data_IF_700298100865
#
_entry.id   IF_700298100865
#
_cell.length_a   1.000
_cell.length_b   1.000
_cell.length_c   1.000
_cell.angle_alpha   90.00
_cell.angle_beta   90.00
_cell.angle_gamma   90.00
#
_symmetry.space_group_name_H-M   'P 1'
#
loop_
_entity.id
_entity.type
_entity.pdbx_description
1 polymer ?
#
# COMPACT_ATOMS: atom_id res chain seq x y z
N UNK A 1 -5.38 -3.39 46.85
CA UNK A 1 -5.66 -4.47 45.66
C UNK A 1 -4.69 -4.24 44.42
N UNK A 2 -4.00 -5.29 44.23
CA UNK A 2 -3.29 -5.23 43.00
C UNK A 2 -4.18 -6.02 42.11
N UNK A 3 -3.90 -4.94 41.17
CA UNK A 3 -4.63 -6.38 39.62
C UNK A 3 -3.43 -6.26 39.38
N UNK A 4 -2.52 -7.44 39.17
CA UNK A 4 -1.21 -7.93 38.31
C UNK A 4 -2.06 -7.89 37.30
N UNK A 5 -1.47 -7.01 36.09
CA UNK A 5 -1.80 -6.83 34.37
C UNK A 5 -1.07 -7.86 33.75
N UNK A 6 -1.78 -9.27 33.88
CA UNK A 6 -1.19 -10.27 33.20
C UNK A 6 -1.44 -10.25 31.61
N UNK A 7 0.23 -9.60 31.40
CA UNK A 7 0.28 -9.72 29.44
C UNK A 7 0.60 -11.21 29.27
N UNK A 8 -0.53 -11.03 28.70
CA UNK A 8 -0.35 -12.64 27.82
C UNK A 8 1.06 -12.55 27.34
N UNK A 9 1.07 -14.33 26.89
CA UNK A 9 2.22 -14.28 26.18
C UNK A 9 2.39 -13.66 24.51
N UNK A 10 3.03 -13.75 24.06
CA UNK A 10 3.53 -13.09 22.41
C UNK A 10 3.09 -14.68 22.22
N UNK A 11 1.86 -14.85 21.69
CA UNK A 11 1.31 -15.82 20.90
C UNK A 11 2.50 -15.56 19.23
N UNK A 12 2.82 -16.78 18.80
CA UNK A 12 3.38 -17.27 17.49
C UNK A 12 2.72 -17.67 16.56
N UNK A 13 2.94 -17.06 15.50
CA UNK A 13 1.63 -17.37 14.04
C UNK A 13 1.89 -19.13 14.48
N UNK A 14 3.00 -19.66 14.35
CA UNK A 14 2.77 -21.36 14.38
C UNK A 14 1.51 -21.71 15.76
N UNK A 15 1.16 -21.05 16.64
CA UNK A 15 0.24 -21.52 17.92
C UNK A 15 -0.88 -21.16 17.39
N UNK A 16 -1.12 -20.66 16.46
CA UNK A 16 -2.26 -20.66 15.91
C UNK A 16 -3.04 -20.59 14.90
N UNK A 17 -1.96 -21.03 13.85
CA UNK A 17 -2.24 -21.21 12.53
C UNK A 17 -3.75 -22.55 12.30
N UNK A 18 -3.33 -23.82 13.35
CA UNK A 18 -4.46 -24.98 12.88
C UNK A 18 -5.51 -24.14 13.55
N UNK A 19 -5.65 -23.56 14.32
CA UNK A 19 -6.99 -22.36 14.34
C UNK A 19 -8.08 -21.33 13.56
N UNK A 20 -6.71 -21.16 12.90
CA UNK A 20 -7.28 -20.21 11.38
C UNK A 20 -7.23 -21.26 10.04
N UNK A 21 -7.08 -22.23 9.75
CA UNK A 21 -6.94 -22.73 8.72
C UNK A 21 -7.76 -24.08 8.93
N UNK A 22 -8.80 -23.74 8.30
CA UNK A 22 -9.62 -25.23 7.87
C UNK A 22 -10.55 -25.12 6.88
N UNK A 23 -10.64 -25.64 6.18
CA UNK A 23 -11.37 -25.44 4.20
C UNK A 23 -13.02 -25.57 4.39
N UNK A 24 -13.78 -25.85 5.71
CA UNK A 24 -15.09 -25.85 6.50
C UNK A 24 -15.06 -24.47 6.84
N UNK A 25 -14.74 -24.30 8.40
CA UNK A 25 -15.16 -23.28 9.14
C UNK A 25 -13.59 -22.26 9.33
N UNK A 26 -12.77 -22.42 9.12
CA UNK A 26 -11.48 -21.49 9.08
C UNK A 26 -11.93 -20.19 8.61
N UNK A 27 -11.49 -19.44 8.97
CA UNK A 27 -11.00 -17.67 8.65
C UNK A 27 -10.38 -17.94 7.28
N UNK A 28 -9.18 -18.70 7.15
CA UNK A 28 -8.99 -19.31 6.15
C UNK A 28 -9.07 -20.49 5.22
N UNK A 29 -9.46 -20.64 4.01
CA UNK A 29 -9.60 -22.29 4.21
C UNK A 29 -8.50 -22.80 3.89
N UNK A 30 -7.41 -22.52 3.20
CA UNK A 30 -6.27 -22.82 2.60
C UNK A 30 -4.77 -22.12 2.58
N UNK A 31 -3.60 -22.53 2.99
CA UNK A 31 -2.45 -21.59 2.70
C UNK A 31 -1.91 -22.93 1.67
N UNK A 32 -1.40 -22.48 0.42
CA UNK A 32 -0.17 -23.73 -0.11
C UNK A 32 1.08 -23.10 -0.70
N UNK A 33 2.06 -23.37 -0.64
CA UNK A 33 3.13 -23.21 -1.38
C UNK A 33 3.26 -23.17 -2.78
N UNK A 34 3.37 -22.52 -3.40
CA UNK A 34 3.26 -21.91 -4.55
C UNK A 34 4.66 -22.24 -5.26
N UNK A 35 4.69 -23.08 -6.47
CA UNK A 35 6.17 -23.81 -6.98
C UNK A 35 6.64 -22.83 -7.27
N UNK A 36 8.21 -22.95 -7.52
CA UNK A 36 8.94 -21.79 -8.22
C UNK A 36 9.13 -22.11 -9.24
N UNK A 37 9.00 -21.14 -10.13
CA UNK A 37 9.61 -21.11 -11.51
C UNK A 37 10.89 -21.35 -11.73
N UNK A 38 11.14 -22.13 -13.22
CA UNK A 38 12.27 -22.03 -13.35
C UNK A 38 12.86 -20.61 -14.10
N UNK A 39 13.95 -20.17 -13.18
CA UNK A 39 14.89 -18.65 -13.86
C UNK A 39 13.77 -17.43 -12.94
N UNK A 40 13.16 -18.10 -12.35
CA UNK A 40 12.55 -16.73 -11.44
C UNK A 40 13.35 -16.66 -10.58
N UNK A 41 13.07 -15.38 -9.24
CA UNK A 41 13.41 -15.10 -8.09
C UNK A 41 13.55 -16.29 -7.14
N UNK A 42 14.08 -16.87 -6.16
CA UNK A 42 14.78 -17.28 -5.51
C UNK A 42 14.50 -17.14 -3.80
N UNK A 43 12.42 -16.86 -4.13
CA UNK A 43 12.25 -16.96 -3.22
C UNK A 43 10.55 -17.89 -2.84
N UNK A 44 10.56 -18.46 -1.39
CA UNK A 44 9.45 -19.42 -0.59
C UNK A 44 7.77 -18.00 -1.30
N UNK A 45 7.11 -18.24 -2.29
CA UNK A 45 5.70 -17.84 -2.30
C UNK A 45 4.66 -18.69 -1.70
N UNK A 46 3.85 -18.50 -0.69
CA UNK A 46 2.81 -18.83 -0.63
C UNK A 46 1.52 -18.05 -0.86
N UNK A 47 0.16 -18.54 -1.54
CA UNK A 47 -0.83 -18.16 -1.61
C UNK A 47 -1.90 -18.63 -0.48
N UNK A 48 -2.79 -17.72 -0.17
CA UNK A 48 -4.02 -17.97 1.27
C UNK A 48 -5.05 -17.72 0.22
N UNK A 49 -5.93 -18.52 1.09
CA UNK A 49 -7.01 -18.11 0.68
C UNK A 49 -8.38 -18.09 2.00
N UNK A 50 -8.81 -16.82 1.99
CA UNK A 50 -9.66 -16.17 2.91
C UNK A 50 -11.22 -17.23 2.99
N UNK A 51 -11.77 -17.11 3.69
CA UNK A 51 -13.16 -17.40 3.91
C UNK A 51 -14.15 -16.55 3.02
N UNK A 52 -15.10 -17.05 2.75
CA UNK A 52 -16.08 -15.72 2.14
C UNK A 52 -16.92 -14.81 2.91
N UNK A 53 -16.99 -13.34 2.78
CA UNK A 53 -17.48 -12.55 4.08
C UNK A 53 -19.13 -12.54 3.58
N UNK A 54 -19.64 -12.83 2.07
CA UNK A 54 -20.94 -12.77 1.73
C UNK A 54 -21.92 -13.54 2.90
N UNK A 55 -21.94 -14.82 3.47
CA UNK A 55 -22.97 -14.81 3.95
C UNK A 55 -23.43 -14.02 5.35
N UNK A 56 -22.14 -13.16 5.46
CA UNK A 56 -22.56 -12.90 7.24
C UNK A 56 -21.91 -11.46 6.77
N UNK A 57 -22.17 -10.72 6.11
CA UNK A 57 -21.97 -9.25 5.91
C UNK A 57 -22.48 -8.85 4.48
N UNK A 58 -23.33 -9.81 3.07
CA UNK A 58 -23.70 -8.97 2.42
C UNK A 58 -23.23 -8.96 1.21
N UNK A 59 -21.87 -8.63 1.42
CA UNK A 59 -20.72 -8.68 0.46
C UNK A 59 -19.38 -9.49 0.53
N UNK A 60 -18.92 -9.77 -0.45
CA UNK A 60 -17.50 -11.01 -0.90
C UNK A 60 -16.38 -9.94 -0.06
N UNK A 61 -15.68 -10.36 0.30
CA UNK A 61 -14.01 -10.28 0.26
C UNK A 61 -13.41 -10.76 -1.04
N UNK A 62 -12.02 -9.86 -1.10
CA UNK A 62 -11.02 -10.46 -1.70
C UNK A 62 -10.45 -11.98 -1.08
N UNK A 63 -10.70 -12.71 -1.74
CA UNK A 63 -10.08 -13.92 -1.20
C UNK A 63 -9.21 -14.11 -1.22
N UNK A 64 -8.66 -14.47 -2.62
CA UNK A 64 -7.02 -14.22 -2.99
C UNK A 64 -5.99 -13.86 -2.34
N UNK A 65 -5.14 -14.04 -1.68
CA UNK A 65 -3.73 -13.19 -1.10
C UNK A 65 -2.45 -13.79 -1.40
N UNK A 66 -1.60 -13.43 -1.47
CA UNK A 66 -0.01 -14.26 -1.46
C UNK A 66 0.60 -13.33 -0.54
N UNK A 67 2.09 -14.03 -0.51
CA UNK A 67 3.23 -13.48 0.23
C UNK A 67 4.71 -14.16 -0.05
N UNK A 68 5.37 -13.30 -0.38
CA UNK A 68 6.56 -14.28 -0.59
C UNK A 68 7.71 -13.24 0.53
N UNK A 69 8.38 -14.08 0.98
CA UNK A 69 9.89 -14.16 1.34
C UNK A 69 10.93 -15.01 1.09
N UNK A 70 12.21 -14.56 1.84
CA UNK A 70 13.29 -15.28 1.76
C UNK A 70 13.24 -16.55 2.65
N UNK A 71 12.43 -16.69 3.44
CA UNK A 71 12.48 -17.74 4.32
C UNK A 71 11.00 -18.40 4.28
N UNK A 72 10.31 -19.86 4.16
CA UNK A 72 9.46 -20.44 4.11
C UNK A 72 8.21 -19.97 5.65
N UNK A 73 8.44 -19.17 6.47
CA UNK A 73 7.96 -19.03 7.72
C UNK A 73 7.54 -17.45 7.57
N UNK A 74 8.21 -16.90 6.95
CA UNK A 74 7.95 -15.30 6.60
C UNK A 74 6.61 -15.29 5.64
N UNK A 75 7.32 -16.04 4.31
CA UNK A 75 6.29 -16.00 3.39
C UNK A 75 4.93 -16.68 3.59
N UNK A 76 4.44 -17.92 4.89
CA UNK A 76 3.47 -17.97 5.33
C UNK A 76 2.87 -17.13 6.19
N UNK A 77 3.55 -16.17 6.70
CA UNK A 77 3.36 -15.40 7.66
C UNK A 77 2.32 -14.12 6.52
N UNK A 78 2.86 -13.61 5.79
CA UNK A 78 2.95 -12.81 4.58
C UNK A 78 1.31 -13.06 4.17
N UNK A 79 1.08 -14.31 3.40
CA UNK A 79 -0.06 -15.08 2.73
C UNK A 79 -1.02 -14.84 3.73
N UNK A 80 -0.70 -15.29 4.92
CA UNK A 80 -2.26 -15.45 6.27
C UNK A 80 -2.46 -13.81 7.02
N UNK A 81 -1.18 -13.26 7.04
CA UNK A 81 -1.70 -11.71 7.64
C UNK A 81 -2.31 -11.23 6.34
N UNK A 82 -2.13 -11.04 5.28
CA UNK A 82 -2.76 -10.32 4.29
C UNK A 82 -4.59 -11.22 3.94
N UNK A 83 -4.85 -12.40 4.49
CA UNK A 83 -5.92 -13.22 4.17
C UNK A 83 -6.62 -12.48 5.28
N UNK A 84 -6.16 -11.98 6.35
CA UNK A 84 -6.64 -11.70 7.40
C UNK A 84 -7.09 -10.58 7.33
N UNK A 85 -6.41 -9.88 6.87
CA UNK A 85 -6.65 -8.17 6.03
C UNK A 85 -7.82 -8.35 5.37
N UNK A 86 -7.65 -9.13 4.49
CA UNK A 86 -8.39 -8.68 3.22
C UNK A 86 -10.05 -9.29 3.98
N UNK A 87 -10.00 -10.50 5.40
CA UNK A 87 -11.31 -10.67 5.76
C UNK A 87 -12.03 -9.70 6.69
N UNK A 88 -11.17 -9.01 7.67
CA UNK A 88 -11.45 -8.23 8.47
C UNK A 88 -11.85 -6.48 7.39
N UNK A 89 -11.00 -6.44 6.31
CA UNK A 89 -11.61 -4.65 5.89
C UNK A 89 -12.60 -5.30 5.40
N UNK A 90 -13.79 -6.32 5.26
CA UNK A 90 -14.66 -6.49 4.57
C UNK A 90 -15.89 -6.66 5.43
N UNK A 91 -15.20 -6.22 6.53
CA UNK A 91 -16.38 -6.89 7.78
C UNK A 91 -17.00 -5.97 7.84
N UNK A 92 -18.34 -4.98 7.55
CA UNK A 92 -19.59 -3.91 8.11
C UNK A 92 -20.44 -4.38 8.18
N UNK A 93 -21.58 -3.53 7.98
CA UNK A 93 -22.77 -3.67 8.04
C UNK A 93 -23.59 -2.05 7.42
N UNK A 94 -23.64 -2.50 6.65
CA UNK A 94 -23.78 -1.26 5.45
C UNK A 94 -24.80 0.17 6.47
N UNK A 95 -26.42 -0.74 6.63
CA UNK A 95 -26.82 -0.10 7.38
C UNK A 95 -26.65 0.46 8.46
N UNK A 96 -25.80 0.11 9.32
CA UNK A 96 -25.07 0.71 10.97
C UNK A 96 -23.81 1.72 10.70
N UNK A 97 -23.64 2.39 9.55
CA UNK A 97 -22.46 3.25 9.10
C UNK A 97 -23.48 4.78 9.11
N UNK A 98 -23.21 5.43 9.76
CA UNK A 98 -24.53 6.92 9.69
C UNK A 98 -23.85 7.24 8.39
N UNK A 99 -25.37 7.82 7.39
CA UNK A 99 -25.14 8.75 6.42
C UNK A 99 -25.80 9.52 6.52
N UNK A 100 -24.96 10.82 6.39
CA UNK A 100 -25.20 12.03 6.57
C UNK A 100 -24.13 12.89 6.00
N UNK A 101 -23.89 14.25 5.60
CA UNK A 101 -22.89 15.06 5.14
C UNK A 101 -22.18 15.39 6.32
N UNK A 102 -21.05 16.48 5.68
CA UNK A 102 -19.98 16.88 6.56
C UNK A 102 -20.21 17.65 7.43
N UNK A 103 -21.26 18.34 6.90
CA UNK A 103 -22.21 19.82 7.69
C UNK A 103 -23.60 19.47 8.96
N UNK A 104 -24.00 18.41 8.54
CA UNK A 104 -25.44 17.75 9.02
C UNK A 104 -24.86 16.69 10.51
N UNK A 105 -23.36 16.66 10.39
CA UNK A 105 -22.79 15.23 11.15
C UNK A 105 -23.08 15.56 12.53
N UNK A 106 -23.61 14.87 13.14
CA UNK A 106 -23.33 15.04 14.96
C UNK A 106 -22.38 14.57 15.85
N UNK A 107 -21.47 14.69 15.21
CA UNK A 107 -19.82 14.07 15.33
C UNK A 107 -18.66 14.69 14.30
N UNK A 108 -17.75 14.70 15.34
CA UNK A 108 -16.56 15.30 14.56
C UNK A 108 -15.88 14.60 13.32
N UNK A 109 -15.91 14.87 12.20
CA UNK A 109 -15.52 14.25 10.58
C UNK A 109 -13.79 14.89 10.20
N UNK A 110 -13.13 14.09 10.03
CA UNK A 110 -12.46 14.45 9.06
C UNK A 110 -12.68 15.40 7.84
N UNK A 111 -12.19 16.74 8.06
CA UNK A 111 -13.01 17.94 6.64
C UNK A 111 -12.57 17.13 4.86
N UNK A 112 -13.57 17.59 4.35
CA UNK A 112 -12.89 17.14 2.91
C UNK A 112 -11.90 17.98 2.22
N UNK A 113 -11.40 19.03 2.65
CA UNK A 113 -10.03 19.43 2.46
C UNK A 113 -9.36 19.43 2.72
N UNK A 114 -8.67 18.40 3.59
CA UNK A 114 -7.75 17.54 4.29
C UNK A 114 -7.57 16.43 3.35
N UNK A 115 -8.28 15.87 2.24
CA UNK A 115 -8.50 14.53 1.78
C UNK A 115 -7.66 14.72 0.23
N UNK A 116 -6.36 14.22 -0.36
CA UNK A 116 -5.99 14.53 -1.46
C UNK A 116 -6.55 13.84 -2.84
N UNK A 117 -7.64 14.47 -3.32
CA UNK A 117 -8.49 13.51 -4.04
C UNK A 117 -8.40 14.25 -5.28
N UNK A 118 -9.19 14.44 -6.83
CA UNK A 118 -9.25 14.77 -7.58
C UNK A 118 -9.14 15.97 -8.12
N UNK A 119 -8.52 17.13 -9.02
CA UNK A 119 -8.52 18.37 -9.72
C UNK A 119 -9.77 18.37 -9.99
N UNK A 120 -10.29 19.73 -10.37
CA UNK A 120 -11.56 20.48 -10.94
C UNK A 120 -11.80 20.03 -12.21
N UNK A 121 -10.47 20.10 -13.04
CA UNK A 121 -10.47 19.78 -14.42
C UNK A 121 -10.79 18.10 -14.68
N UNK A 122 -10.56 17.53 -13.14
CA UNK A 122 -10.73 15.61 -13.77
C UNK A 122 -12.69 16.07 -13.51
N UNK A 123 -13.10 16.47 -12.35
CA UNK A 123 -14.53 16.28 -12.36
C UNK A 123 -15.33 17.09 -13.47
N UNK A 124 -14.66 17.85 -13.98
CA UNK A 124 -15.27 18.31 -15.03
C UNK A 124 -14.93 17.63 -16.89
N UNK A 125 -14.01 16.26 -16.85
CA UNK A 125 -14.14 15.38 -17.80
C UNK A 125 -15.47 14.62 -17.90
N UNK A 126 -15.82 14.34 -19.45
CA UNK A 126 -16.77 13.66 -19.26
C UNK A 126 -16.43 11.99 -18.64
N UNK A 127 -18.05 11.56 -18.21
CA UNK A 127 -17.55 10.55 -17.68
C UNK A 127 -16.56 9.54 -16.39
N UNK A 128 -15.88 10.46 -15.77
CA UNK A 128 -15.17 10.91 -15.10
C UNK A 128 -16.40 10.36 -13.47
N UNK A 129 -16.20 9.36 -13.11
CA UNK A 129 -16.64 8.82 -11.91
C UNK A 129 -17.16 8.90 -10.88
N UNK A 130 -15.68 9.67 -9.81
CA UNK A 130 -16.06 10.05 -8.59
C UNK A 130 -16.85 11.20 -8.65
N UNK A 131 -17.24 11.10 -7.34
CA UNK A 131 -18.27 12.81 -7.15
C UNK A 131 -17.21 13.48 -6.36
N UNK A 132 -17.75 14.94 -6.51
CA UNK A 132 -16.84 15.90 -4.95
C UNK A 132 -17.20 15.61 -4.05
N UNK A 133 -16.12 15.80 -3.34
CA UNK A 133 -16.22 15.26 -1.68
C UNK A 133 -16.37 17.14 -1.10
N UNK A 134 -17.98 17.75 -0.89
CA UNK A 134 -18.02 18.72 -0.32
C UNK A 134 -18.20 19.07 1.44
N UNK A 135 -18.18 19.75 2.07
CA UNK A 135 -19.28 20.22 2.71
C UNK A 135 -20.53 19.03 3.31
N UNK A 136 -21.77 19.06 1.82
CA UNK A 136 -22.46 18.97 1.43
C UNK A 136 -22.58 17.71 0.91
N UNK A 137 -21.73 16.85 0.83
CA UNK A 137 -21.68 15.75 -0.37
C UNK A 137 -22.21 14.53 1.07
N UNK A 138 -23.28 13.94 0.38
CA UNK A 138 -23.78 12.53 1.54
C UNK A 138 -23.22 11.26 1.31
N UNK A 139 -22.35 11.00 2.36
CA UNK A 139 -21.96 9.39 2.34
C UNK A 139 -21.73 8.94 3.56
N UNK A 140 -21.28 7.40 3.43
CA UNK A 140 -21.30 6.92 4.79
C UNK A 140 -20.07 7.26 6.09
N UNK A 141 -20.25 7.56 6.86
CA UNK A 141 -18.78 7.54 7.39
C UNK A 141 -19.08 5.94 8.87
N UNK A 142 -17.54 6.03 9.41
CA UNK A 142 -16.85 5.22 10.37
C UNK A 142 -16.26 5.67 11.44
N UNK A 143 -16.24 5.16 12.42
CA UNK A 143 -15.67 6.26 14.08
C UNK A 143 -13.68 5.60 13.60
N UNK A 144 -12.97 6.44 13.91
CA UNK A 144 -11.68 6.36 13.89
C UNK A 144 -10.88 7.22 15.23
N UNK A 145 -9.76 7.14 15.40
CA UNK A 145 -9.12 7.88 15.84
C UNK A 145 -8.09 8.57 15.36
N UNK A 146 -7.80 9.94 15.84
CA UNK A 146 -6.89 11.10 15.55
C UNK A 146 -5.37 10.10 16.65
N UNK A 147 -4.12 9.86 16.22
CA UNK A 147 -3.12 9.23 16.74
C UNK A 147 -2.55 10.24 17.60
N UNK A 148 -2.59 11.26 17.01
CA UNK A 148 -1.66 12.82 18.01
C UNK A 148 -2.65 13.23 18.81
N UNK A 149 -3.79 13.21 19.06
CA UNK A 149 -4.31 13.90 19.74
C UNK A 149 -5.42 12.44 21.42
N UNK A 150 -5.57 11.24 20.31
CA UNK A 150 -6.41 10.65 20.77
C UNK A 150 -8.18 10.62 20.71
N UNK A 151 -8.01 12.05 20.18
CA UNK A 151 -9.77 12.59 19.73
C UNK A 151 -10.14 11.16 19.11
N UNK A 152 -11.58 11.25 19.68
CA UNK A 152 -12.51 10.54 18.34
C UNK A 152 -13.37 11.45 16.98
N UNK A 153 -12.92 10.72 15.79
CA UNK A 153 -13.10 11.53 14.38
C UNK A 153 -13.60 10.47 13.28
N UNK A 154 -14.38 10.57 12.33
CA UNK A 154 -15.02 10.08 11.35
C UNK A 154 -14.52 9.84 10.19
N UNK A 155 -14.51 8.69 9.38
CA UNK A 155 -13.71 9.36 8.00
C UNK A 155 -14.62 8.25 7.39
N UNK A 156 -14.37 8.57 6.15
CA UNK A 156 -15.65 8.35 5.02
C UNK A 156 -15.39 6.85 4.79
N UNK A 157 -16.71 6.18 5.07
CA UNK A 157 -16.27 4.31 5.14
C UNK A 157 -15.51 3.97 3.97
N UNK A 158 -15.97 4.64 3.01
CA UNK A 158 -15.20 4.24 1.62
C UNK A 158 -13.65 4.30 1.89
N UNK A 159 -13.21 5.10 2.12
CA UNK A 159 -11.58 5.20 2.85
C UNK A 159 -11.45 3.73 3.69
N UNK A 160 -11.77 3.18 4.53
CA UNK A 160 -11.85 2.34 5.57
C UNK A 160 -11.98 0.97 5.08
N UNK A 161 -12.84 0.86 4.55
CA UNK A 161 -13.31 -0.52 3.94
C UNK A 161 -13.24 -1.03 3.07
N UNK A 162 -12.86 -2.29 2.69
CA UNK A 162 -12.19 -2.88 0.88
C UNK A 162 -12.49 -4.60 1.20
N UNK A 163 -13.46 -4.71 0.08
CA UNK A 163 -14.66 -3.99 -0.68
C UNK A 163 -15.28 -3.15 0.03
N UNK A 164 -15.62 -1.97 -0.34
CA UNK A 164 -16.68 -0.92 -0.22
C UNK A 164 -18.01 -1.04 -1.30
N UNK A 165 -19.00 -1.69 -0.97
CA UNK A 165 -19.95 -1.55 -1.99
C UNK A 165 -20.96 -0.68 -1.39
N UNK A 166 -21.23 0.62 -2.73
CA UNK A 166 -21.72 1.55 -2.48
C UNK A 166 -23.34 1.39 -2.80
N UNK A 167 -24.38 1.19 -2.03
CA UNK A 167 -25.54 0.91 -2.24
C UNK A 167 -26.30 1.82 -3.73
N UNK A 168 -26.58 0.75 -4.27
CA UNK A 168 -27.60 1.27 -5.35
C UNK A 168 -29.14 1.87 -5.13
N UNK A 169 -29.11 3.36 -5.01
CA UNK A 169 -30.22 3.87 -4.71
C UNK A 169 -30.37 4.45 -3.35
N UNK A 170 -28.65 5.00 -3.14
CA UNK A 170 -28.86 5.46 -1.95
C UNK A 170 -27.59 7.08 -2.48
N UNK A 171 -27.65 7.85 -1.45
CA UNK A 171 -27.50 8.88 -1.07
C UNK A 171 -25.67 9.08 -1.22
N UNK A 172 -25.16 7.57 -0.97
CA UNK A 172 -23.73 7.73 -0.64
C UNK A 172 -23.36 8.04 -1.42
N UNK A 173 -22.16 8.84 -1.53
CA UNK A 173 -21.13 9.32 -2.72
C UNK A 173 -20.11 8.73 -3.09
N UNK A 174 -20.14 7.86 -4.26
CA UNK A 174 -18.62 7.41 -4.50
C UNK A 174 -17.46 8.61 -4.52
N UNK A 175 -16.98 9.26 -3.93
CA UNK A 175 -15.71 9.88 -3.77
C UNK A 175 -14.20 9.17 -3.96
N UNK A 176 -14.20 7.98 -4.08
CA UNK A 176 -12.63 7.61 -4.49
C UNK A 176 -13.36 6.15 -4.61
N UNK A 177 -12.16 5.48 -5.38
CA UNK A 177 -12.01 4.18 -5.34
C UNK A 177 -11.54 3.72 -4.44
N UNK A 178 -12.23 2.67 -3.79
CA UNK A 178 -11.60 1.95 -2.17
C UNK A 178 -10.31 0.77 -2.56
N UNK A 179 -9.74 1.51 -2.30
CA UNK A 179 -8.17 0.34 -2.13
C UNK A 179 -7.47 -0.20 -0.88
N UNK A 180 -6.81 -1.09 -0.57
CA UNK A 180 -6.05 -1.68 0.32
C UNK A 180 -4.92 -0.83 1.51
N UNK A 181 -4.37 0.62 0.72
CA UNK A 181 -3.50 1.06 1.14
C UNK A 181 -3.57 1.31 2.61
N UNK A 182 -2.74 0.74 3.81
CA UNK A 182 -2.79 1.48 4.63
C UNK A 182 -4.00 0.15 6.12
N UNK A 183 -3.60 -0.66 5.59
CA UNK A 183 -4.39 -2.34 5.97
C UNK A 183 -3.23 -2.56 6.36
N UNK A 184 -3.25 -3.54 7.48
CA UNK A 184 -2.15 -4.21 8.42
C UNK A 184 -2.73 -5.19 9.20
N UNK A 185 -1.72 -5.89 9.52
CA UNK A 185 -2.45 -7.70 10.39
C UNK A 185 -1.20 -8.04 10.98
N UNK A 186 -1.03 -8.09 12.74
CA UNK A 186 0.38 -8.43 13.31
C UNK A 186 -0.53 -9.38 14.68
N UNK A 187 0.38 -9.45 14.82
CA UNK A 187 0.30 -10.18 16.65
C UNK A 187 0.44 -8.70 17.01
N UNK A 188 0.12 -7.82 17.62
CA UNK A 188 0.37 -6.47 17.94
C UNK A 188 -0.39 -5.20 17.50
N UNK A 189 -0.58 -5.21 18.28
CA UNK A 189 -1.94 -3.38 17.83
C UNK A 189 -0.65 -2.84 17.26
N UNK A 190 0.57 -2.28 18.26
CA UNK A 190 1.38 -1.53 17.80
C UNK A 190 2.16 -1.09 16.73
N UNK A 191 2.39 -2.94 16.44
CA UNK A 191 3.16 -3.35 15.22
C UNK A 191 2.16 -3.62 13.54
N UNK A 192 0.92 -3.77 13.80
CA UNK A 192 0.05 -3.63 12.87
C UNK A 192 -0.46 -1.72 12.92
N UNK A 193 -0.26 -1.10 14.12
CA UNK A 193 -0.42 0.20 13.40
C UNK A 193 1.11 0.85 12.45
N UNK A 194 1.90 0.35 12.79
CA UNK A 194 3.43 0.88 11.84
C UNK A 194 3.10 0.27 10.74
N UNK A 195 2.90 -1.07 10.61
CA UNK A 195 3.00 -1.43 8.84
C UNK A 195 1.42 -0.59 8.50
N UNK A 196 0.54 -0.11 8.74
CA UNK A 196 -0.27 0.54 8.07
C UNK A 196 0.19 1.58 8.44
N UNK A 197 0.60 2.21 8.99
CA UNK A 197 1.26 3.81 8.44
C UNK A 197 2.42 3.71 7.74
N UNK A 198 3.39 2.63 7.84
CA UNK A 198 4.58 2.95 6.84
C UNK A 198 3.84 2.38 5.42
N UNK A 199 2.69 1.42 4.80
CA UNK A 199 2.25 1.61 3.66
C UNK A 199 1.59 2.85 3.26
N UNK A 200 0.87 3.68 4.02
CA UNK A 200 0.48 4.83 3.61
C UNK A 200 1.48 5.85 2.75
N UNK A 201 2.52 5.65 3.73
CA UNK A 201 4.07 6.41 3.70
C UNK A 201 4.68 6.15 1.76
N UNK A 202 4.64 4.95 2.51
CA UNK A 202 5.05 4.20 1.24
C UNK A 202 4.50 4.64 -0.71
N UNK A 203 3.02 4.30 -0.17
CA UNK A 203 2.10 5.34 -1.40
C UNK A 203 2.73 6.57 -1.78
N UNK A 204 2.18 7.32 -0.86
CA UNK A 204 2.60 8.49 -0.63
C UNK A 204 4.23 8.68 -1.59
N UNK A 205 5.39 8.37 -1.66
CA UNK A 205 6.75 8.00 -2.04
C UNK A 205 6.81 7.68 -2.66
N UNK A 206 5.98 6.53 -3.34
CA UNK A 206 6.17 6.04 -4.67
C UNK A 206 5.17 6.95 -5.63
N UNK A 207 4.64 7.21 -5.25
CA UNK A 207 3.14 8.20 -5.94
C UNK A 207 3.87 9.62 -6.64
N UNK A 208 4.30 10.30 -5.46
CA UNK A 208 5.03 11.18 -5.80
C UNK A 208 6.25 11.39 -6.56
N UNK A 209 6.54 10.46 -6.26
CA UNK A 209 8.43 10.24 -6.70
C UNK A 209 8.08 10.06 -8.88
N UNK A 210 6.78 9.15 -8.75
CA UNK A 210 6.43 8.48 -10.25
C UNK A 210 5.78 9.83 -11.21
N UNK A 211 4.47 10.62 -10.27
CA UNK A 211 4.05 11.75 -11.12
C UNK A 211 4.66 12.90 -11.49
N UNK A 212 5.70 13.33 -10.67
CA UNK A 212 6.54 14.43 -10.23
C UNK A 212 8.02 14.03 -11.22
N UNK A 213 8.09 12.97 -11.56
CA UNK A 213 9.34 12.31 -12.17
C UNK A 213 10.74 12.71 -11.73
N UNK A 214 10.65 12.30 -10.10
CA UNK A 214 11.66 12.30 -9.53
C UNK A 214 12.98 11.63 -9.96
N UNK A 215 14.14 12.08 -10.26
CA UNK A 215 15.55 11.38 -10.35
C UNK A 215 15.93 10.99 -8.88
N UNK A 216 15.74 9.80 -8.22
CA UNK A 216 16.33 9.89 -6.71
C UNK A 216 17.82 9.19 -6.28
N UNK A 217 18.28 9.39 -5.38
CA UNK A 217 19.32 8.91 -4.99
C UNK A 217 19.51 7.64 -5.56
N UNK A 218 20.42 6.47 -5.95
CA UNK A 218 20.63 5.42 -6.02
C UNK A 218 21.52 5.07 -4.67
N UNK A 219 21.11 3.87 -4.06
CA UNK A 219 22.01 3.24 -3.39
C UNK A 219 22.87 2.64 -3.87
N UNK A 220 24.16 2.63 -3.23
CA UNK A 220 25.02 1.42 -3.75
C UNK A 220 25.15 0.10 -3.54
N UNK A 221 25.22 -0.89 -4.68
CA UNK A 221 24.68 -2.16 -3.91
C UNK A 221 25.73 -3.07 -3.49
N UNK A 222 26.88 -2.06 -3.56
CA UNK A 222 28.13 -2.88 -3.04
C UNK A 222 28.27 -2.67 -1.85
N UNK A 223 27.65 -1.96 -1.02
CA UNK A 223 27.78 -1.03 0.28
C UNK A 223 26.46 -1.79 1.21
N UNK A 224 25.82 -2.49 0.31
CA UNK A 224 25.05 -3.52 1.39
C UNK A 224 25.58 -4.50 2.08
N UNK A 225 25.07 -4.88 3.35
CA UNK A 225 25.01 -5.59 4.47
C UNK A 225 25.40 -6.70 3.18
N UNK A 226 25.82 -8.19 3.72
CA UNK A 226 25.75 -9.28 2.87
C UNK A 226 24.31 -10.18 3.13
N UNK A 227 23.71 -10.01 4.04
CA UNK A 227 21.47 -10.17 3.82
C UNK A 227 21.34 -9.86 2.82
N UNK A 228 21.29 -8.63 2.86
CA UNK A 228 20.62 -7.45 1.93
C UNK A 228 21.12 -7.92 0.52
N UNK A 229 22.72 -8.36 0.65
CA UNK A 229 23.20 -8.20 -0.75
C UNK A 229 22.72 -9.48 -1.79
N UNK A 230 22.87 -10.49 -0.67
CA UNK A 230 22.24 -12.14 -1.06
C UNK A 230 21.08 -11.41 -1.43
N UNK A 231 19.77 -10.96 -0.95
CA UNK A 231 18.46 -10.93 -1.39
C UNK A 231 18.58 -10.14 -2.91
N UNK A 232 19.16 -9.35 -3.08
CA UNK A 232 19.54 -8.53 -4.66
C UNK A 232 19.91 -9.34 -5.49
N UNK A 233 21.05 -10.55 -4.88
CA UNK A 233 21.42 -11.65 -5.95
C UNK A 233 20.14 -12.39 -6.11
N UNK A 234 19.35 -12.85 -5.23
CA UNK A 234 18.48 -14.34 -5.37
C UNK A 234 17.35 -13.09 -6.49
N UNK A 235 16.96 -12.15 -6.28
CA UNK A 235 15.90 -10.95 -7.16
C UNK A 235 16.52 -10.84 -8.98
N UNK A 236 18.14 -11.19 -8.66
CA UNK A 236 18.55 -11.22 -10.09
C UNK A 236 18.73 -12.40 -10.71
N UNK A 237 18.51 -13.38 -10.23
CA UNK A 237 18.56 -14.77 -10.55
C UNK A 237 17.22 -14.91 -11.98
N UNK A 238 16.21 -13.83 -11.55
CA UNK A 238 15.09 -13.76 -12.76
C UNK A 238 15.42 -12.99 -13.95
N UNK A 239 16.51 -13.47 -14.55
CA UNK A 239 17.35 -12.34 -15.65
C UNK A 239 16.93 -10.86 -15.04
N UNK A 240 17.24 -10.20 -15.23
CA UNK A 240 17.51 -9.03 -14.69
C UNK A 240 18.78 -8.30 -13.64
N UNK A 241 18.46 -6.78 -14.10
CA UNK A 241 19.23 -5.91 -12.95
C UNK A 241 18.41 -5.14 -11.92
N UNK A 242 19.33 -5.67 -10.21
CA UNK A 242 18.50 -4.96 -9.47
C UNK A 242 19.05 -3.25 -9.43
N UNK A 243 18.31 -2.22 -9.01
CA UNK A 243 18.22 -0.99 -8.72
C UNK A 243 17.87 -0.56 -7.40
N UNK A 244 18.34 -0.20 -6.55
CA UNK A 244 17.52 0.15 -5.20
C UNK A 244 18.00 2.29 -5.04
N UNK A 245 16.68 2.64 -4.60
CA UNK A 245 16.83 3.94 -4.39
C UNK A 245 16.07 4.38 -3.15
N UNK A 246 16.43 5.44 -2.38
CA UNK A 246 16.19 6.25 -1.42
C UNK A 246 14.79 7.41 -1.76
N UNK A 247 13.95 6.92 -1.65
CA UNK A 247 12.31 7.62 -2.03
C UNK A 247 11.98 8.18 -0.87
N UNK A 248 12.98 8.36 0.00
CA UNK A 248 12.30 8.98 1.33
C UNK A 248 12.07 10.47 1.11
N UNK A 249 10.89 11.19 1.19
CA UNK A 249 9.83 12.16 1.42
C UNK A 249 10.12 12.93 2.72
N UNK A 250 9.97 14.52 2.28
CA UNK A 250 10.03 15.55 3.60
C UNK A 250 9.38 15.19 5.10
N UNK A 251 9.26 13.89 4.94
CA UNK A 251 8.50 13.49 6.61
C UNK A 251 9.96 12.28 7.12
N UNK A 252 10.86 12.35 6.24
CA UNK A 252 11.67 11.89 6.43
C UNK A 252 11.80 10.17 7.17
N UNK A 253 10.92 9.27 6.98
CA UNK A 253 10.11 8.00 7.02
C UNK A 253 11.18 7.25 6.12
N UNK A 254 11.99 5.77 5.93
CA UNK A 254 13.13 5.59 5.66
C UNK A 254 12.11 4.86 4.31
N UNK A 255 12.23 5.19 3.42
CA UNK A 255 11.12 4.56 1.76
C UNK A 255 12.12 4.36 0.88
N UNK A 256 12.70 2.76 0.66
CA UNK A 256 13.69 2.48 -0.18
C UNK A 256 12.22 1.70 -1.34
N UNK A 257 12.73 2.23 -2.90
CA UNK A 257 12.26 1.43 -3.85
C UNK A 257 13.71 0.65 -4.76
N UNK A 258 12.48 -0.68 -4.57
CA UNK A 258 13.27 -1.54 -5.69
C UNK A 258 12.89 -1.46 -6.76
N UNK A 259 13.69 -1.74 -8.00
CA UNK A 259 13.36 -1.94 -9.40
C UNK A 259 13.98 -2.99 -9.88
N UNK A 260 13.77 -4.33 -10.48
CA UNK A 260 14.22 -5.11 -11.64
C UNK A 260 13.65 -4.87 -12.88
N UNK A 261 14.83 -4.55 -13.69
CA UNK A 261 15.34 -4.48 -14.99
C UNK A 261 15.21 -5.94 -15.83
N UNK A 262 14.15 -6.37 -16.40
CA UNK A 262 14.44 -7.65 -17.17
C UNK A 262 15.59 -7.25 -18.42
N UNK A 263 16.01 -8.28 -19.06
CA UNK A 263 17.47 -8.38 -19.46
C UNK A 263 16.79 -8.83 -21.27
N UNK A 264 15.75 -9.22 -21.01
CA UNK A 264 15.14 -10.05 -22.67
C UNK A 264 13.67 -9.94 -22.81
N UNK A 265 12.68 -10.19 -24.28
CA UNK A 265 11.34 -10.12 -23.99
C UNK A 265 10.85 -11.14 -23.16
N UNK A 266 11.22 -12.43 -22.53
CA UNK A 266 11.05 -13.50 -22.16
C UNK A 266 10.27 -13.00 -20.41
N UNK A 267 11.19 -12.22 -19.85
CA UNK A 267 11.04 -11.41 -18.80
C UNK A 267 10.45 -9.70 -18.98
N UNK A 268 9.42 -9.61 -17.65
CA UNK A 268 8.81 -8.36 -17.82
C UNK A 268 10.06 -7.13 -17.44
N UNK A 269 9.82 -6.29 -18.31
CA UNK A 269 10.86 -5.31 -19.00
C UNK A 269 11.15 -4.28 -17.57
N UNK A 270 10.25 -4.11 -17.21
CA UNK A 270 10.19 -3.57 -15.67
C UNK A 270 9.27 -3.73 -14.71
N UNK A 271 9.71 -4.05 -13.34
CA UNK A 271 8.59 -4.46 -11.85
C UNK A 271 9.46 -3.46 -10.91
N UNK A 272 8.48 -3.27 -10.45
CA UNK A 272 9.26 -2.06 -9.23
C UNK A 272 8.09 -2.38 -8.23
N UNK A 273 9.19 -2.59 -6.65
CA UNK A 273 8.15 -2.62 -5.45
C UNK A 273 8.92 -1.50 -4.34
N UNK A 274 8.16 -1.06 -3.76
CA UNK A 274 8.81 -0.67 -2.64
C UNK A 274 8.53 -1.06 -0.97
N UNK A 275 9.16 -0.32 -0.02
CA UNK A 275 8.47 -0.21 1.66
C UNK A 275 9.22 0.87 2.02
N UNK A 276 8.25 1.59 3.11
CA UNK A 276 8.47 1.88 4.18
C UNK A 276 8.26 1.17 5.48
N UNK A 277 10.05 2.04 6.19
CA UNK A 277 9.82 1.80 8.11
C UNK A 277 10.62 2.56 8.74
N UNK A 278 10.50 2.15 9.78
CA UNK A 278 10.99 3.31 11.00
C UNK A 278 12.45 2.92 10.78
N UNK A 279 13.14 1.59 10.04
CA UNK A 279 13.91 1.29 9.83
C UNK A 279 14.91 0.79 8.51
N UNK A 280 15.74 1.67 8.17
CA UNK A 280 16.31 1.42 6.42
C UNK A 280 16.56 0.15 6.47
N UNK A 281 16.90 -1.38 7.60
CA UNK A 281 16.82 -2.75 6.93
C UNK A 281 15.59 -3.09 6.76
N UNK A 282 14.74 -2.68 7.49
CA UNK A 282 13.14 -3.47 6.90
C UNK A 282 12.78 -2.84 5.87
N UNK A 283 12.84 -1.63 5.55
CA UNK A 283 12.58 -0.95 4.17
C UNK A 283 13.23 -1.44 3.08
N UNK A 284 14.44 -1.72 3.42
CA UNK A 284 15.22 -2.37 1.70
C UNK A 284 14.53 -3.74 1.74
N UNK A 285 15.05 -4.55 2.83
CA UNK A 285 14.68 -6.22 2.97
C UNK A 285 13.09 -6.47 2.39
N UNK A 286 12.38 -5.83 3.05
CA UNK A 286 10.56 -5.90 2.66
C UNK A 286 10.56 -5.43 1.43
N UNK A 287 11.12 -4.16 0.47
CA UNK A 287 11.20 -3.90 -0.77
C UNK A 287 11.76 -4.78 -1.74
N UNK A 288 12.66 -5.84 -1.37
CA UNK A 288 13.41 -6.66 -1.95
C UNK A 288 12.33 -7.31 -2.23
N UNK A 289 11.95 -8.62 -0.89
CA UNK A 289 10.68 -9.39 -0.92
C UNK A 289 9.55 -9.21 -1.66
N UNK A 290 9.30 -8.16 -1.64
CA UNK A 290 8.02 -7.49 -2.21
C UNK A 290 8.02 -7.28 -3.83
N UNK A 291 9.59 -7.04 -4.45
CA UNK A 291 9.77 -7.11 -5.69
C UNK A 291 9.71 -8.62 -6.66
N UNK A 292 10.53 -9.66 -5.36
CA UNK A 292 10.49 -11.03 -5.78
C UNK A 292 8.89 -11.36 -6.10
N UNK A 293 7.84 -11.03 -5.19
CA UNK A 293 6.40 -10.90 -5.20
C UNK A 293 5.84 -10.56 -6.36
N UNK A 294 6.04 -9.56 -6.50
CA UNK A 294 5.50 -8.30 -8.34
C UNK A 294 6.26 -8.82 -9.49
N UNK A 295 7.65 -9.40 -9.23
CA UNK A 295 8.07 -9.88 -9.99
C UNK A 295 7.34 -11.73 -10.83
N UNK A 296 7.12 -12.04 -9.96
CA UNK A 296 6.43 -13.35 -10.51
C UNK A 296 4.80 -13.37 -10.74
N UNK A 297 4.07 -12.28 -10.01
CA UNK A 297 3.03 -11.75 -10.64
C UNK A 297 2.95 -11.25 -11.90
N UNK A 298 4.03 -10.78 -12.17
CA UNK A 298 4.26 -9.78 -13.79
C UNK A 298 4.31 -10.78 -14.62
N UNK A 299 5.30 -11.95 -14.47
CA UNK A 299 5.08 -13.15 -15.09
C UNK A 299 4.02 -13.46 -15.98
N UNK A 300 3.40 -13.76 -14.48
CA UNK A 300 2.20 -14.72 -14.67
C UNK A 300 1.28 -13.60 -15.98
N UNK A 301 1.30 -12.41 -15.51
CA UNK A 301 0.46 -11.50 -16.23
C UNK A 301 1.15 -11.29 -17.87
N UNK A 302 1.80 -11.45 -18.00
CA UNK A 302 3.23 -11.13 -19.04
C UNK A 302 3.06 -12.89 -19.94
N UNK A 303 2.34 -14.02 -19.07
CA UNK A 303 2.62 -14.65 -19.96
C UNK A 303 1.08 -15.79 -20.17
N UNK A 304 -0.08 -15.03 -19.56
CA UNK A 304 -1.42 -15.21 -19.84
C UNK A 304 -2.01 -14.01 -19.78
N UNK A 305 -1.82 -12.97 -20.29
CA UNK A 305 -2.65 -11.88 -20.48
C UNK A 305 -1.89 -11.56 -22.32
N UNK A 306 -3.25 -10.93 -22.53
CA UNK A 306 -3.02 -10.42 -23.81
C UNK A 306 -2.37 -8.59 -23.76
N UNK A 307 -1.10 -8.67 -24.61
CA UNK A 307 -0.57 -7.11 -24.59
C UNK A 307 -1.57 -6.22 -24.30
N UNK A 308 -1.50 -5.45 -23.55
CA UNK A 308 -2.06 -3.87 -23.95
C UNK A 308 -1.32 -3.40 -24.49
N UNK A 309 -2.12 -2.83 -25.74
CA UNK A 309 -1.56 -1.69 -26.66
C UNK A 309 -1.86 0.10 -26.08
N UNK A 310 -0.63 0.43 -25.71
CA UNK A 310 -1.20 1.86 -25.51
C UNK A 310 -2.07 2.90 -26.09
N UNK A 311 -2.69 3.87 -24.98
CA UNK A 311 -3.62 4.51 -25.91
C UNK A 311 -2.89 6.04 -25.27
N UNK A 312 -1.86 6.80 -25.51
CA UNK A 312 -1.50 7.57 -24.89
C UNK A 312 -2.38 9.05 -25.41
N UNK A 313 -2.79 10.10 -24.61
CA UNK A 313 -1.83 10.71 -23.86
C UNK A 313 -2.71 9.60 -22.49
N UNK A 314 -3.89 9.37 -22.59
CA UNK A 314 -4.98 8.98 -21.64
C UNK A 314 -4.83 7.48 -21.00
N UNK A 315 -3.94 6.79 -21.54
CA UNK A 315 -4.40 5.49 -21.03
C UNK A 315 -5.60 4.61 -20.47
N UNK A 316 -6.62 4.86 -21.18
CA UNK A 316 -7.97 4.32 -20.88
C UNK A 316 -8.04 2.89 -20.67
N UNK A 317 -7.18 2.21 -21.19
CA UNK A 317 -6.95 0.51 -20.83
C UNK A 317 -6.41 0.28 -19.82
N UNK A 318 -5.78 1.33 -19.29
CA UNK A 318 -5.19 0.90 -17.52
C UNK A 318 -6.08 1.77 -16.58
N UNK A 319 -6.92 0.45 -16.24
CA UNK A 319 -8.08 0.46 -15.68
C UNK A 319 -7.66 -0.20 -13.82
N UNK A 320 -6.68 -0.97 -13.56
CA UNK A 320 -6.66 -1.84 -12.70
C UNK A 320 -5.10 -2.22 -12.79
N UNK A 321 -4.68 -2.51 -11.25
CA UNK A 321 -3.74 -3.17 -11.16
C UNK A 321 -2.73 -4.07 -12.09
N UNK A 322 -3.60 -5.02 -12.65
CA UNK A 322 -2.86 -5.85 -13.97
C UNK A 322 -2.69 -4.90 -15.11
N UNK A 323 -3.69 -4.38 -15.12
CA UNK A 323 -3.15 -3.57 -16.69
C UNK A 323 -1.87 -2.54 -16.53
N UNK A 324 -1.49 -2.38 -15.28
CA UNK A 324 -0.16 -1.46 -14.68
C UNK A 324 0.84 -2.88 -14.98
N UNK A 325 1.05 -3.82 -14.49
CA UNK A 325 1.93 -4.72 -14.79
C UNK A 325 2.09 -5.27 -15.81
N UNK A 326 0.75 -5.57 -16.83
CA UNK A 326 0.94 -6.06 -17.99
C UNK A 326 1.36 -4.60 -19.17
N UNK A 327 1.56 -3.28 -18.93
CA UNK A 327 2.07 -2.72 -19.66
C UNK A 327 3.43 -2.63 -19.51
N UNK A 328 3.86 -2.55 -17.89
CA UNK A 328 5.05 -2.61 -17.59
C UNK A 328 5.92 -4.22 -17.87
N UNK A 329 5.06 -4.92 -18.54
CA UNK A 329 5.84 -6.08 -18.87
C UNK A 329 6.68 -6.28 -20.35
N UNK A 330 6.07 -5.02 -20.83
CA UNK A 330 6.73 -4.79 -22.98
C UNK A 330 7.79 -3.62 -22.35
N UNK A 331 8.89 -4.47 -23.05
CA UNK A 331 10.08 -3.38 -23.15
C UNK A 331 9.75 -2.41 -23.80
N UNK A 332 8.81 -2.04 -24.94
CA UNK A 332 8.75 -0.83 -25.42
C UNK A 332 8.32 0.40 -24.97
N UNK A 333 8.02 0.01 -23.49
CA UNK A 333 7.59 1.17 -22.50
C UNK A 333 8.58 1.34 -21.49
N UNK A 334 10.09 0.96 -21.76
CA UNK A 334 11.04 1.21 -20.34
C UNK A 334 11.30 2.59 -21.13
N UNK A 335 11.77 3.40 -22.21
CA UNK A 335 11.57 4.59 -22.24
C UNK A 335 10.72 5.82 -21.31
N UNK A 336 9.64 4.87 -20.97
CA UNK A 336 8.83 6.29 -20.27
C UNK A 336 9.52 6.15 -18.86
N UNK A 337 10.00 4.80 -18.22
CA UNK A 337 10.93 4.79 -16.69
C UNK A 337 12.04 5.53 -16.52
N UNK A 338 12.98 5.95 -17.61
CA UNK A 338 14.45 6.19 -17.82
C UNK A 338 14.46 7.45 -17.07
N UNK A 339 13.56 8.08 -16.63
CA UNK A 339 13.84 9.34 -15.78
C UNK A 339 14.51 9.08 -14.16
N UNK A 340 13.89 7.65 -13.79
CA UNK A 340 14.30 6.87 -12.29
C UNK A 340 15.95 6.61 -12.12
N UNK A 341 16.39 6.85 -13.73
CA UNK A 341 17.52 6.20 -13.70
C UNK A 341 18.77 7.62 -13.81
N UNK A 342 18.31 8.78 -14.15
CA UNK A 342 18.84 9.81 -14.66
C UNK A 342 19.69 10.84 -13.40
N UNK A 343 19.48 10.11 -12.29
CA UNK A 343 20.38 10.93 -11.16
C UNK A 343 21.63 10.44 -11.26
N UNK A 344 22.86 11.26 -10.99
CA UNK A 344 24.12 10.77 -10.75
C UNK A 344 24.09 10.67 -9.17
N UNK A 345 23.40 10.86 -8.20
CA UNK A 345 23.71 11.08 -7.02
C UNK A 345 23.38 9.10 -6.69
N UNK A 346 24.48 8.93 -5.72
CA UNK A 346 24.70 7.66 -4.93
C UNK A 346 24.92 7.93 -3.33
N UNK A 347 24.37 7.17 -3.18
CA UNK A 347 24.58 7.25 -1.23
C UNK A 347 24.98 5.46 -1.37
N UNK A 348 25.51 5.70 0.01
CA UNK A 348 26.01 4.57 0.76
C UNK A 348 25.09 4.06 1.68
N UNK A 349 24.91 2.74 1.53
CA UNK A 349 23.87 2.20 2.55
C UNK A 349 23.82 2.46 4.03
N UNK A 350 25.26 2.82 4.18
CA UNK A 350 25.54 3.27 6.09
C UNK A 350 24.97 5.17 6.32
N UNK A 351 24.91 5.54 5.33
CA UNK A 351 24.66 6.94 5.15
C UNK A 351 23.18 7.25 4.78
N UNK A 352 22.37 6.31 4.93
CA UNK A 352 21.12 6.63 5.13
C UNK A 352 20.77 7.00 6.44
N UNK A 353 19.84 7.91 6.73
CA UNK A 353 18.81 8.48 8.25
C UNK A 353 18.12 6.67 8.50
N UNK A 354 18.44 6.38 9.55
CA UNK A 354 17.93 5.45 10.17
C UNK A 354 17.49 5.52 11.32
N UNK A 355 15.96 6.31 11.28
CA UNK A 355 15.78 6.97 12.97
C UNK A 355 15.02 5.78 13.88
N UNK A 356 14.73 4.83 13.50
CA UNK A 356 13.96 3.50 13.89
C UNK A 356 14.52 3.11 15.07
N UNK A 357 14.23 2.52 16.33
CA UNK A 357 14.66 2.38 17.40
C UNK A 357 14.67 0.42 17.63
N UNK A 358 13.53 0.12 16.64
CA UNK A 358 13.41 -1.54 17.16
C UNK A 358 12.33 -1.39 18.39
N UNK A 359 11.73 -0.81 19.26
CA UNK A 359 10.98 -0.85 19.94
C UNK A 359 9.56 -0.22 19.24
N UNK A 360 8.54 -1.45 18.98
CA UNK A 360 7.29 -0.87 18.34
C UNK A 360 6.69 0.42 18.91
N UNK A 361 6.73 0.77 20.44
CA UNK A 361 5.98 2.01 21.04
C UNK A 361 6.78 2.95 20.52
N UNK A 362 7.90 3.14 20.84
CA UNK A 362 8.76 4.53 19.97
C UNK A 362 8.79 4.43 18.70
N UNK A 363 8.80 3.68 17.96
CA UNK A 363 8.72 3.66 16.71
C UNK A 363 7.31 4.28 16.00
N UNK A 364 6.03 3.65 16.76
CA UNK A 364 5.25 4.28 17.07
C UNK A 364 4.82 5.51 16.97
N UNK A 365 5.18 6.12 17.60
CA UNK A 365 5.59 7.36 18.18
C UNK A 365 6.53 8.19 17.05
N UNK A 366 7.67 7.78 16.79
CA UNK A 366 8.49 8.47 15.44
C UNK A 366 7.32 8.60 14.55
N UNK A 367 7.13 7.75 14.28
CA UNK A 367 6.06 7.73 12.34
C UNK A 367 5.00 8.58 12.99
N UNK A 368 4.10 8.83 14.26
CA UNK A 368 2.86 9.94 14.15
C UNK A 368 3.69 11.58 14.08
N UNK A 369 5.07 11.51 15.10
CA UNK A 369 5.56 13.25 14.99
C UNK A 369 5.84 13.18 13.89
N UNK A 370 6.69 12.18 13.28
CA UNK A 370 7.22 12.70 11.49
C UNK A 370 6.00 13.50 10.24
N UNK A 371 5.18 12.27 10.39
CA UNK A 371 3.83 12.59 9.89
C UNK A 371 3.06 13.84 10.38
N UNK A 372 3.11 14.27 11.18
CA UNK A 372 2.20 15.63 12.11
C UNK A 372 2.98 16.92 11.92
N UNK A 373 4.62 16.40 11.60
CA UNK A 373 5.87 17.53 11.50
C UNK A 373 5.87 18.38 10.20
N UNK A 374 5.48 17.42 9.04
CA UNK A 374 4.92 18.04 7.69
C UNK A 374 3.33 18.37 7.66
N UNK A 375 2.72 18.60 9.01
CA UNK A 375 1.24 19.24 8.61
C UNK A 375 0.59 18.23 8.63
N UNK A 376 0.07 17.04 8.38
CA UNK A 376 -0.36 15.83 8.11
C UNK A 376 -0.57 15.57 9.20
N UNK A 377 -2.50 14.72 9.50
CA UNK A 377 -2.34 13.73 10.59
C UNK A 377 -2.80 12.54 10.06
N UNK A 378 -2.37 11.57 11.32
CA UNK A 378 -2.44 9.98 11.46
C UNK A 378 -4.05 9.52 12.04
N UNK A 379 -5.08 9.29 11.43
CA UNK A 379 -6.18 8.46 11.75
C UNK A 379 -6.23 7.38 11.50
N UNK A 380 -6.81 6.15 12.77
CA UNK A 380 -6.54 5.36 12.98
C UNK A 380 -7.64 4.36 13.01
N UNK A 381 -8.62 3.33 12.61
CA UNK A 381 -9.59 1.96 12.46
C UNK A 381 -9.19 1.04 12.79
N UNK A 382 -9.68 0.74 13.79
CA UNK A 382 -9.31 -0.84 14.29
C UNK A 382 -10.74 -1.92 13.54
N UNK A 383 -10.01 -2.56 12.75
CA UNK A 383 -11.09 -3.70 11.91
C UNK A 383 -10.88 -4.87 12.56
N UNK A 384 -10.12 -5.10 13.48
CA UNK A 384 -9.91 -6.37 14.21
C UNK A 384 -11.49 -6.83 14.54
N UNK A 385 -11.92 -8.33 13.64
CA UNK A 385 -13.23 -8.84 14.11
C UNK A 385 -12.31 -10.01 15.63
N UNK A 386 -14.28 -10.16 16.08
CA UNK A 386 -14.00 -10.81 17.44
C UNK A 386 -13.15 -12.24 17.40
N UNK A 387 -13.82 -12.84 16.41
CA UNK A 387 -13.09 -14.00 16.17
C UNK A 387 -11.11 -13.87 15.53
N UNK A 388 -10.88 -13.22 14.87
CA UNK A 388 -9.56 -12.91 14.22
C UNK A 388 -8.95 -12.09 16.29
N UNK A 389 -9.49 -11.08 16.80
CA UNK A 389 -8.79 -10.89 18.26
C UNK A 389 -8.46 -11.82 19.12
N UNK A 390 -9.45 -13.39 19.16
CA UNK A 390 -9.69 -14.07 20.15
C UNK A 390 -8.85 -14.91 19.93
N UNK A 391 -7.95 -14.85 18.73
CA UNK A 391 -6.78 -15.39 17.88
C UNK A 391 -5.31 -14.80 18.34
N UNK A 392 -5.49 -13.43 19.10
CA UNK A 392 -4.55 -12.42 18.93
C UNK A 392 -4.33 -11.85 18.31
N UNK A 393 -4.73 -12.05 17.18
CA UNK A 393 -4.24 -10.96 15.73
C UNK A 393 -5.12 -9.38 16.11
N UNK A 394 -4.07 -8.42 15.41
CA UNK A 394 -4.67 -6.95 15.29
C UNK A 394 -4.66 -6.81 13.67
N UNK A 395 -5.79 -6.17 13.61
CA UNK A 395 -6.05 -5.51 11.99
C UNK A 395 -6.50 -4.35 12.08
N UNK A 396 -5.82 -3.29 11.71
CA UNK A 396 -5.61 -1.69 11.54
C UNK A 396 -5.52 -1.06 10.39
N UNK A 397 -6.61 0.14 9.96
CA UNK A 397 -6.63 0.71 8.82
C UNK A 397 -5.91 2.76 9.15
N UNK A 398 -4.66 2.68 8.95
CA UNK A 398 -4.19 3.37 8.67
C UNK A 398 -4.83 4.36 7.72
N UNK A 399 -5.18 6.00 7.96
CA UNK A 399 -5.64 7.30 7.04
C UNK A 399 -4.99 8.31 7.27
N UNK A 400 -3.94 8.78 6.26
CA UNK A 400 -2.99 9.89 6.32
C UNK A 400 -3.66 10.99 5.10
N UNK A 401 -5.25 11.49 5.41
CA UNK A 401 -6.30 12.60 4.33
C UNK A 401 -5.07 13.29 3.16
N UNK A 402 -3.91 13.66 3.76
CA UNK A 402 -3.11 14.52 2.43
C UNK A 402 -2.14 14.45 2.67
N UNK A 403 -2.40 12.77 2.32
CA UNK A 403 -1.15 11.70 1.89
C UNK A 403 -1.10 11.28 0.48
N UNK A 404 -0.82 11.52 -0.48
CA UNK A 404 -0.84 11.42 -1.82
C UNK A 404 -0.96 9.74 -2.16
N UNK A 405 -1.96 9.31 -2.53
CA UNK A 405 -2.39 7.78 -2.57
C UNK A 405 -2.40 7.63 -3.90
N UNK A 406 -2.10 6.04 -3.77
CA UNK A 406 -2.36 5.16 -5.02
C UNK A 406 -3.46 4.93 -5.62
N UNK A 407 -3.30 4.87 -7.06
CA UNK A 407 -4.61 4.75 -7.30
C UNK A 407 -4.46 3.22 -8.52
N UNK A 408 -5.66 2.60 -8.51
CA UNK A 408 -5.83 1.10 -9.43
C UNK A 408 -5.66 1.75 -10.93
N UNK A 409 -6.73 2.70 -11.11
CA UNK A 409 -7.13 3.26 -12.72
C UNK A 409 -6.51 4.70 -12.92
N UNK A 410 -5.72 4.48 -13.81
CA UNK A 410 -4.81 5.74 -14.66
C UNK A 410 -5.19 7.17 -14.50
N UNK A 411 -6.61 7.20 -14.76
CA UNK A 411 -7.49 8.05 -14.87
C UNK A 411 -7.84 8.76 -13.31
N UNK A 412 -7.61 7.93 -12.35
CA UNK A 412 -8.21 8.33 -10.79
C UNK A 412 -6.71 8.61 -10.24
N UNK A 413 -6.14 9.25 -10.62
CA UNK A 413 -4.24 9.98 -10.07
C UNK A 413 -5.47 11.27 -9.56
N UNK A 414 -4.71 11.35 -8.38
CA UNK A 414 -5.20 12.66 -7.44
C UNK A 414 -4.71 14.21 -7.36
N UNK A 415 -4.68 14.29 -8.44
CA UNK A 415 -4.43 15.62 -8.96
C UNK A 415 -4.22 16.71 -8.19
N UNK A 416 -5.93 17.08 -7.32
CA UNK A 416 -5.97 17.95 -6.73
C UNK A 416 -5.59 18.17 -5.23
N UNK A 417 -4.56 16.76 -5.26
CA UNK A 417 -3.49 16.48 -3.75
C UNK A 417 -2.42 17.56 -4.17
N UNK A 418 -1.98 18.26 -2.44
CA UNK A 418 -1.61 19.27 -2.82
C UNK A 418 0.24 18.70 -2.09
N UNK A 419 0.53 17.81 -1.84
CA UNK A 419 1.66 16.93 -1.40
C UNK A 419 2.27 16.57 -3.23
N UNK A 420 1.71 16.26 -4.24
CA UNK A 420 2.24 16.14 -5.59
C UNK A 420 3.22 17.07 -5.82
N UNK A 421 2.04 18.55 -5.42
CA UNK A 421 2.70 20.17 -6.25
C UNK A 421 3.81 20.66 -5.39
N UNK A 422 4.15 20.01 -4.24
CA UNK A 422 4.51 21.13 -3.13
C UNK A 422 6.09 20.00 -2.36
N UNK A 423 6.07 18.86 -2.44
CA UNK A 423 6.77 18.13 -1.83
C UNK A 423 7.91 17.61 -2.65
N UNK A 424 8.10 17.88 -3.73
CA UNK A 424 9.13 17.76 -4.66
C UNK A 424 10.34 19.22 -4.56
N UNK A 425 9.38 20.50 -4.50
CA UNK A 425 10.38 21.48 -4.46
C UNK A 425 11.07 21.74 -2.90
N UNK A 426 10.21 21.25 -1.77
CA UNK A 426 10.60 21.49 -0.38
C UNK A 426 12.26 20.17 -0.45
N UNK A 427 12.27 19.35 -1.49
CA UNK A 427 13.10 18.50 -1.17
C UNK A 427 14.52 19.27 -2.32
N UNK A 428 14.28 19.95 -3.04
CA UNK A 428 15.24 20.80 -3.56
C UNK A 428 15.01 20.18 -5.26
N UNK A 429 14.51 19.63 -5.32
CA UNK A 429 13.60 19.49 -6.91
C UNK A 429 13.37 20.70 -7.80
N UNK A 430 13.25 20.65 -8.99
CA UNK A 430 12.55 21.53 -9.64
C UNK A 430 10.90 21.62 -9.55
N UNK A 431 10.52 20.25 -9.17
CA UNK A 431 9.13 19.95 -8.69
C UNK A 431 8.15 20.05 -10.49
N UNK A 432 7.23 19.94 -10.34
CA UNK A 432 5.97 20.12 -10.96
C UNK A 432 4.74 20.99 -10.54
N UNK A 433 4.02 21.33 -11.07
CA UNK A 433 2.86 22.55 -11.54
C UNK A 433 1.88 21.93 -11.54
N UNK A 434 0.53 22.26 -11.47
CA UNK A 434 -0.56 21.83 -12.29
C UNK A 434 -0.84 22.43 -13.43
N UNK A 435 0.00 23.63 -13.87
CA UNK A 435 -0.13 23.84 -15.34
C UNK A 435 1.04 23.02 -15.97
N UNK A 436 2.14 22.53 -15.64
CA UNK A 436 3.08 21.44 -16.26
C UNK A 436 2.49 20.34 -16.44
N UNK A 437 1.63 20.02 -15.17
CA UNK A 437 1.25 18.84 -15.47
C UNK A 437 2.20 17.55 -14.68
N UNK A 438 1.48 16.32 -14.85
CA UNK A 438 1.83 15.64 -14.10
C UNK A 438 2.55 14.24 -14.66
N UNK A 439 3.30 13.51 -14.54
CA UNK A 439 3.97 12.05 -15.66
C UNK A 439 2.48 11.22 -16.30
N UNK A 440 2.43 11.59 -17.34
CA UNK A 440 1.48 11.10 -18.41
C UNK A 440 1.33 9.72 -18.25
N UNK A 441 2.53 8.22 -18.02
CA UNK A 441 2.84 7.69 -18.04
C UNK A 441 2.03 7.04 -16.58
N UNK A 442 1.41 5.68 -16.85
CA UNK A 442 1.13 4.76 -15.91
C UNK A 442 2.31 4.26 -14.90
N UNK A 443 2.08 4.25 -13.33
CA UNK A 443 3.18 3.92 -12.86
C UNK A 443 2.88 2.53 -13.10
N UNK A 444 4.61 1.86 -13.03
CA UNK A 444 4.54 0.66 -12.74
C UNK A 444 4.41 -0.29 -11.07
N UNK A 445 3.84 0.69 -10.04
CA UNK A 445 3.50 -0.19 -9.07
C UNK A 445 2.04 -0.93 -8.57
N UNK A 446 2.35 -2.11 -8.44
CA UNK A 446 1.09 -2.73 -7.93
C UNK A 446 0.59 -2.61 -7.30
#
# INVERSE_FOLDING_TARGET
MLTSAFTPPQRRLADVVEYLVDPRVGIIGSVTEVRKEAGGPDFFHYGAQAANTLPLTGHENFRVTGGAAATREDAVAKAIGEAIERYCSAWYVLDELPLTSYRDAPFACVAPEEFALYSEEQYAKPGFAPARFTHDTTLRWTSATDLATGERVHLPAARVYMPYAFAAGTDDAPIVQPISTGLACHLSREEATIGAICEVVERDAVTITWQATLAPPQIRIETLPEELYDLVARCERAAGTVVMFDITLDHGIPTVLSVLRGHHDGAPALVVAASAAPSVPDAARKSLEELAHTRRYSQLIATHSTRLAPDPPDYTSIQGQRDHLNFWADHRNLPLAEFLFTSTERVDYDDLPNPGTGDPTSDLRLLVERITGVGERVVLVNLTTPDVGGLGFSVMRAVVPGFHPLQLGHRLRALGGRRLWTVPQRLGHPGITPSTGDNPAPHPYP
#
